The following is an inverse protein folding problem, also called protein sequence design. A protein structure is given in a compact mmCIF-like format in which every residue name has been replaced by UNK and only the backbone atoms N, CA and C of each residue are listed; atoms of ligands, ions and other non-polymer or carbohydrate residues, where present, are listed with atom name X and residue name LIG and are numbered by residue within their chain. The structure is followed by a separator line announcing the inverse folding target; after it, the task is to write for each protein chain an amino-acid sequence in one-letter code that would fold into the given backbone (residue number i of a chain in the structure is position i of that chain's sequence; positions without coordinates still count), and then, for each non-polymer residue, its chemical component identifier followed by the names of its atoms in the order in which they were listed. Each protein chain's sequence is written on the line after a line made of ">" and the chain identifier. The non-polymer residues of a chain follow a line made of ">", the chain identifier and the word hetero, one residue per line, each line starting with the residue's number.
data_IF_242176426554
#
_entry.id   IF_242176426554
#
_cell.length_a   1.000
_cell.length_b   1.000
_cell.length_c   1.000
_cell.angle_alpha   90.00
_cell.angle_beta   90.00
_cell.angle_gamma   90.00
#
_symmetry.space_group_name_H-M   'P 1'
#
loop_
_entity.id
_entity.type
_entity.pdbx_description
1 polymer ?
#
# COMPACT_ATOMS: atom_id res chain seq x y z
N UNK A 1 -16.26 9.76 0.81
CA UNK A 1 -16.45 7.75 1.29
C UNK A 1 -16.92 7.38 -0.07
N UNK A 2 -15.74 6.36 -0.21
CA UNK A 2 -15.77 5.30 -1.55
C UNK A 2 -17.27 4.87 -1.52
N UNK A 3 -18.61 5.65 -2.32
CA UNK A 3 -19.64 5.67 -2.21
C UNK A 3 -20.05 4.07 -3.02
N UNK A 4 -19.39 3.57 -3.61
CA UNK A 4 -19.56 2.25 -4.17
C UNK A 4 -18.44 0.62 -3.76
N UNK A 5 -17.91 1.22 -2.52
CA UNK A 5 -17.58 0.17 -1.49
C UNK A 5 -17.88 -1.08 -1.54
N UNK A 6 -18.13 -2.24 -2.16
CA UNK A 6 -18.52 -3.66 -2.07
C UNK A 6 -18.89 -4.27 -0.72
N UNK A 7 -19.35 -4.50 -0.03
CA UNK A 7 -19.34 -4.82 1.25
C UNK A 7 -19.25 -6.01 1.84
N UNK A 8 -18.56 -7.42 0.45
CA UNK A 8 -18.41 -8.35 0.12
C UNK A 8 -17.14 -8.29 0.47
N UNK A 9 -16.35 -7.67 0.67
CA UNK A 9 -14.96 -7.13 0.54
C UNK A 9 -14.75 -7.44 2.25
N UNK A 10 -15.67 -7.53 3.37
CA UNK A 10 -15.78 -7.43 4.91
C UNK A 10 -15.20 -9.13 5.27
N UNK A 11 -15.76 -9.96 3.83
CA UNK A 11 -15.32 -11.32 3.96
C UNK A 11 -14.25 -11.95 3.51
N UNK A 12 -13.65 -10.80 2.98
CA UNK A 12 -12.20 -11.53 1.89
C UNK A 12 -10.88 -11.89 3.33
N UNK A 13 -10.80 -12.52 2.54
CA UNK A 13 -9.23 -13.17 3.47
C UNK A 13 -8.08 -12.73 2.36
N UNK A 14 -7.57 -11.96 2.64
CA UNK A 14 -5.74 -11.29 2.08
C UNK A 14 -4.37 -12.36 2.48
N UNK A 15 -3.82 -12.71 2.02
CA UNK A 15 -2.17 -13.31 2.26
C UNK A 15 -1.70 -12.65 1.59
N UNK A 16 -0.64 -12.02 2.34
CA UNK A 16 0.44 -11.06 1.47
C UNK A 16 1.78 -11.98 1.65
N UNK A 17 2.66 -11.70 0.11
CA UNK A 17 3.85 -12.36 0.21
C UNK A 17 4.58 -11.12 -0.01
N UNK A 18 5.63 -11.25 0.72
CA UNK A 18 7.20 -10.94 0.31
C UNK A 18 7.92 -11.88 -0.92
N UNK A 19 8.14 -11.74 -1.79
CA UNK A 19 8.79 -12.79 -3.06
C UNK A 19 9.86 -13.08 -2.22
N UNK A 20 10.70 -12.14 -2.26
CA UNK A 20 12.24 -12.51 -1.53
C UNK A 20 12.33 -13.49 -1.26
N UNK A 21 11.15 -13.80 0.15
CA UNK A 21 11.39 -14.47 1.11
C UNK A 21 10.03 -15.34 1.46
N UNK A 22 9.23 -15.77 0.18
CA UNK A 22 8.47 -16.39 0.45
C UNK A 22 8.45 -17.87 0.00
N UNK A 23 9.64 -18.09 -0.74
CA UNK A 23 10.29 -19.23 -1.56
C UNK A 23 11.90 -20.15 -1.66
N UNK A 24 12.41 -20.41 -1.95
CA UNK A 24 13.77 -20.93 -2.14
C UNK A 24 14.34 -19.74 -3.31
N UNK A 25 14.05 -19.49 -4.41
CA UNK A 25 14.26 -18.75 -5.66
C UNK A 25 13.45 -17.03 -5.25
N UNK A 26 12.76 -16.90 -4.21
CA UNK A 26 11.85 -15.93 -4.50
C UNK A 26 11.26 -15.14 -5.11
N UNK A 27 10.99 -16.35 -7.05
CA UNK A 27 10.48 -15.22 -7.78
C UNK A 27 9.03 -15.82 -8.33
N UNK A 28 8.40 -14.99 -9.33
CA UNK A 28 7.06 -14.73 -9.38
C UNK A 28 6.34 -16.41 -10.11
N UNK A 29 7.94 -17.27 -10.87
CA UNK A 29 7.44 -18.54 -11.26
C UNK A 29 7.13 -19.36 -10.22
N UNK A 30 8.22 -19.45 -8.92
CA UNK A 30 7.70 -20.41 -7.92
C UNK A 30 6.66 -20.13 -6.92
N UNK A 31 6.01 -19.08 -7.02
CA UNK A 31 4.90 -18.68 -6.40
C UNK A 31 3.63 -19.00 -6.94
N UNK A 32 4.06 -18.80 -8.27
CA UNK A 32 2.91 -19.42 -9.19
C UNK A 32 2.43 -21.59 -8.73
N UNK A 33 3.82 -21.84 -8.01
CA UNK A 33 3.41 -23.14 -7.64
C UNK A 33 2.90 -23.75 -6.82
N UNK A 34 2.50 -22.22 -5.61
CA UNK A 34 2.27 -22.51 -4.60
C UNK A 34 1.00 -21.80 -4.15
N UNK A 35 -0.25 -21.75 -5.37
CA UNK A 35 -1.24 -20.73 -5.37
C UNK A 35 -1.92 -21.76 -4.80
N UNK A 36 -2.37 -22.93 -5.36
CA UNK A 36 -3.25 -24.17 -5.06
C UNK A 36 -3.24 -23.86 -3.43
N UNK A 37 -2.14 -24.25 -2.65
CA UNK A 37 -1.81 -24.10 -1.55
C UNK A 37 -2.47 -23.02 -0.79
N UNK A 38 -1.85 -22.05 -1.23
CA UNK A 38 -2.36 -20.68 -0.67
C UNK A 38 -4.24 -20.47 -0.76
N UNK A 39 -4.63 -20.87 -1.96
CA UNK A 39 -6.21 -20.80 -2.04
C UNK A 39 -6.91 -21.92 -1.29
N UNK A 40 -6.12 -22.72 -0.99
CA UNK A 40 -6.77 -24.08 -0.04
C UNK A 40 -6.71 -23.45 1.16
N UNK A 41 -6.07 -22.53 1.91
CA UNK A 41 -6.36 -21.72 3.13
C UNK A 41 -7.12 -20.66 3.26
N UNK A 42 -8.31 -20.78 1.99
CA UNK A 42 -9.60 -20.21 2.11
C UNK A 42 -9.31 -18.41 1.47
N UNK A 43 -8.03 -18.04 1.00
CA UNK A 43 -7.84 -16.51 0.41
C UNK A 43 -8.38 -16.48 -0.89
N UNK A 44 -8.76 -15.12 -0.92
CA UNK A 44 -9.47 -14.21 -1.81
C UNK A 44 -8.83 -13.40 -2.76
N UNK A 45 -8.00 -12.70 -1.96
CA UNK A 45 -7.03 -11.72 -2.15
C UNK A 45 -5.31 -12.10 -1.89
N UNK A 46 -4.66 -12.29 -2.94
CA UNK A 46 -3.04 -12.50 -3.03
C UNK A 46 -2.78 -11.07 -3.37
N UNK A 47 -2.04 -10.57 -2.00
CA UNK A 47 -1.08 -9.28 -2.04
C UNK A 47 0.20 -9.41 -1.94
N UNK A 48 1.13 -8.90 -3.20
CA UNK A 48 2.42 -8.86 -3.05
C UNK A 48 3.09 -7.42 -2.39
N UNK A 49 3.63 -7.69 -1.87
CA UNK A 49 4.56 -6.40 -1.46
C UNK A 49 5.36 -5.84 -2.72
N UNK A 50 6.08 -4.59 -2.99
CA UNK A 50 6.50 -4.16 -3.46
C UNK A 50 7.00 -4.96 -4.60
N UNK A 51 6.49 -4.65 -6.09
CA UNK A 51 7.01 -5.37 -7.53
C UNK A 51 8.26 -4.92 -8.12
N UNK A 52 8.32 -3.82 -7.67
CA UNK A 52 9.72 -2.75 -7.72
C UNK A 52 10.94 -3.16 -8.13
N UNK A 53 11.72 -2.83 -8.83
CA UNK A 53 13.23 -2.68 -8.93
C UNK A 53 13.54 -2.18 -7.63
N UNK A 54 14.74 -1.87 -6.41
CA UNK A 54 14.72 -1.05 -5.39
C UNK A 54 15.91 -0.31 -5.93
N UNK A 55 15.77 1.05 -5.00
CA UNK A 55 17.04 1.88 -5.27
C UNK A 55 18.17 1.44 -4.23
N UNK A 56 19.29 1.97 -5.21
CA UNK A 56 21.10 1.65 -4.77
C UNK A 56 21.98 2.53 -4.05
N UNK A 57 21.15 3.55 -4.24
CA UNK A 57 21.82 4.81 -3.36
C UNK A 57 21.09 4.86 -1.93
N UNK A 58 22.20 5.09 -1.22
CA UNK A 58 21.45 5.16 -0.04
C UNK A 58 20.82 3.87 0.68
N UNK A 59 21.04 2.36 -0.14
CA UNK A 59 20.30 1.72 0.74
C UNK A 59 20.31 1.29 1.90
N UNK A 60 19.38 0.88 2.54
CA UNK A 60 19.11 0.10 3.95
C UNK A 60 19.98 -1.52 3.64
N UNK A 61 21.12 -1.71 4.12
CA UNK A 61 20.96 -3.28 4.60
C UNK A 61 22.06 -3.81 2.88
N UNK A 62 21.56 -4.72 3.09
CA UNK A 62 22.81 -5.41 1.45
C UNK A 62 22.09 -5.59 0.48
N UNK A 63 20.64 -5.97 0.31
CA UNK A 63 19.59 -5.93 -0.22
C UNK A 63 18.72 -4.66 -0.72
N UNK A 64 18.64 -4.04 0.15
CA UNK A 64 17.85 -2.73 0.33
C UNK A 64 16.74 -3.08 0.81
N UNK A 65 15.29 -1.68 1.16
CA UNK A 65 14.11 -1.67 0.99
C UNK A 65 13.59 -1.50 0.19
N UNK A 66 12.77 -2.57 -0.02
CA UNK A 66 11.62 -3.09 -1.04
C UNK A 66 10.82 -1.91 -1.01
N UNK A 67 10.42 -1.03 -0.28
CA UNK A 67 9.70 0.36 -0.24
C UNK A 67 10.56 1.56 -0.54
N UNK A 68 11.85 1.40 -1.01
CA UNK A 68 12.40 1.73 -1.79
C UNK A 68 12.83 1.99 -3.42
N UNK A 69 11.01 2.73 -4.06
CA UNK A 69 11.08 2.03 -5.12
C UNK A 69 11.89 2.71 -6.47
N UNK A 70 13.02 2.22 -7.20
CA UNK A 70 13.43 2.97 -8.03
C UNK A 70 12.99 3.34 -9.28
N UNK A 71 12.16 2.30 -10.35
CA UNK A 71 11.04 2.46 -11.42
C UNK A 71 10.03 1.78 -11.00
N UNK A 72 8.51 2.56 -11.01
CA UNK A 72 7.65 2.16 -10.84
C UNK A 72 6.69 1.41 -12.24
N UNK A 73 7.59 1.91 -12.83
CA UNK A 73 6.89 1.07 -14.31
C UNK A 73 7.66 -0.62 -14.43
N UNK A 74 8.46 -0.99 -13.93
CA UNK A 74 9.00 -2.15 -13.77
C UNK A 74 8.79 -2.84 -12.58
N UNK A 75 9.29 -4.66 -13.30
CA UNK A 75 8.92 -4.72 -12.32
C UNK A 75 10.96 -5.92 -11.57
N UNK A 76 10.79 -5.95 -10.57
CA UNK A 76 12.54 -6.14 -9.98
C UNK A 76 12.90 -7.40 -10.57
N UNK A 77 14.27 -7.33 -11.46
CA UNK A 77 14.95 -8.85 -11.74
C UNK A 77 14.82 -9.71 -11.27
N UNK A 78 15.22 -9.56 -9.86
CA UNK A 78 15.13 -10.55 -8.84
C UNK A 78 13.68 -11.49 -8.60
N UNK A 79 12.96 -11.05 -8.90
CA UNK A 79 11.54 -11.42 -8.96
C UNK A 79 11.02 -12.24 -10.38
N UNK A 80 11.71 -11.83 -11.28
CA UNK A 80 11.80 -12.36 -12.87
C UNK A 80 11.52 -11.14 -13.78
N UNK A 81 10.78 -11.65 -15.18
CA UNK A 81 9.94 -10.36 -16.02
C UNK A 81 9.12 -10.14 -15.77
N UNK A 82 8.49 -9.16 -16.64
CA UNK A 82 6.92 -8.54 -16.81
C UNK A 82 6.25 -9.75 -17.13
N UNK A 83 6.67 -10.42 -17.96
CA UNK A 83 6.04 -11.96 -18.48
C UNK A 83 5.74 -12.93 -17.72
N UNK A 84 6.82 -13.00 -16.86
CA UNK A 84 6.53 -13.88 -15.68
C UNK A 84 5.37 -13.49 -14.59
N UNK A 85 5.69 -11.66 -14.18
CA UNK A 85 4.42 -10.96 -13.44
C UNK A 85 2.90 -11.22 -14.11
N UNK A 86 3.55 -11.41 -15.78
CA UNK A 86 1.47 -11.52 -15.94
C UNK A 86 1.16 -13.06 -16.05
N UNK A 87 2.14 -13.46 -16.11
CA UNK A 87 1.82 -14.88 -16.05
C UNK A 87 1.41 -15.63 -14.62
N UNK A 88 1.69 -14.85 -13.47
CA UNK A 88 1.42 -15.08 -12.29
C UNK A 88 0.01 -13.98 -12.21
N UNK A 89 -0.27 -12.87 -12.37
CA UNK A 89 -1.93 -12.47 -12.65
C UNK A 89 -2.59 -13.39 -13.51
N UNK A 90 -2.31 -14.34 -14.30
CA UNK A 90 -3.33 -15.43 -15.22
C UNK A 90 -3.55 -16.43 -14.11
N UNK A 91 -2.50 -16.63 -13.06
CA UNK A 91 -2.71 -18.17 -12.62
C UNK A 91 -3.15 -18.40 -11.41
N UNK A 92 -3.10 -16.48 -10.86
CA UNK A 92 -4.12 -16.26 -9.55
C UNK A 92 -5.34 -15.89 -9.69
N UNK A 93 -6.15 -15.94 -11.29
CA UNK A 93 -7.29 -15.80 -11.66
C UNK A 93 -7.85 -17.15 -11.73
N UNK A 94 -7.09 -17.80 -12.52
CA UNK A 94 -7.17 -19.56 -12.63
C UNK A 94 -7.65 -19.68 -11.45
N UNK A 95 -7.05 -19.75 -9.78
CA UNK A 95 -7.47 -20.01 -9.08
C UNK A 95 -8.30 -19.24 -8.43
N UNK A 96 -9.17 -18.36 -9.37
CA UNK A 96 -10.61 -18.08 -8.55
C UNK A 96 -9.92 -16.85 -7.43
N UNK A 97 -8.88 -16.25 -7.41
CA UNK A 97 -8.37 -14.85 -6.37
C UNK A 97 -8.02 -13.64 -7.67
N UNK A 98 -8.15 -12.98 -6.48
CA UNK A 98 -7.53 -11.76 -7.10
C UNK A 98 -6.54 -11.22 -6.72
N UNK A 99 -5.58 -10.54 -7.52
CA UNK A 99 -4.21 -9.71 -7.46
C UNK A 99 -4.09 -8.74 -7.14
N UNK A 100 -3.36 -8.25 -5.84
CA UNK A 100 -3.21 -7.20 -5.15
C UNK A 100 -1.67 -6.86 -5.56
N UNK A 101 -1.20 -5.85 -6.00
CA UNK A 101 0.31 -5.33 -5.31
C UNK A 101 0.15 -3.96 -4.32
N UNK A 102 1.36 -3.99 -4.00
CA UNK A 102 1.93 -2.04 -3.05
C UNK A 102 2.14 -1.13 -4.02
N UNK A 103 1.56 0.01 -3.69
CA UNK A 103 1.75 0.94 -4.93
C UNK A 103 2.30 2.31 -3.22
N UNK A 104 3.60 2.90 -3.75
CA UNK A 104 4.44 3.51 -2.68
C UNK A 104 4.43 4.68 -3.37
N UNK A 105 3.44 5.80 -3.11
CA UNK A 105 3.17 6.86 -4.16
C UNK A 105 3.47 8.02 -3.02
N UNK A 106 4.18 7.42 -1.63
CA UNK A 106 4.49 9.17 -0.86
C UNK A 106 5.85 9.06 -1.01
N UNK A 107 6.58 8.54 -1.48
CA UNK A 107 8.24 8.76 -1.63
C UNK A 107 8.62 7.55 -2.78
N UNK A 108 9.95 8.00 -3.03
CA UNK A 108 10.89 6.88 -4.11
C UNK A 108 12.61 6.68 -3.46
N UNK A 109 12.95 5.83 -4.02
CA UNK A 109 14.40 5.90 -3.88
C UNK A 109 15.00 7.07 -4.41
N UNK A 110 16.57 7.59 -3.63
CA UNK A 110 17.26 8.50 -3.34
C UNK A 110 18.24 8.62 -5.30
N UNK A 111 17.81 7.12 -5.78
CA UNK A 111 18.42 7.18 -7.48
C UNK A 111 17.84 6.96 -8.22
N UNK A 112 15.93 7.09 -7.52
CA UNK A 112 14.86 6.65 -8.93
C UNK A 112 14.76 7.27 -10.16
N UNK A 113 14.09 6.83 -11.14
CA UNK A 113 13.79 7.27 -12.55
C UNK A 113 12.72 8.89 -12.60
N UNK A 114 11.69 8.68 -11.47
CA UNK A 114 11.28 9.79 -11.42
C UNK A 114 12.46 11.49 -10.65
N UNK A 115 13.16 11.13 -9.86
CA UNK A 115 13.59 11.70 -8.99
C UNK A 115 14.58 12.53 -10.47
N UNK A 116 15.25 11.74 -11.19
CA UNK A 116 16.16 11.96 -11.93
C UNK A 116 15.57 12.61 -13.31
N UNK A 117 14.19 12.56 -13.56
CA UNK A 117 13.46 13.27 -14.65
C UNK A 117 13.06 14.33 -14.19
N UNK A 118 12.58 14.46 -13.36
CA UNK A 118 11.57 15.56 -12.69
C UNK A 118 12.12 15.62 -11.35
N UNK A 119 13.17 16.28 -10.72
CA UNK A 119 13.55 16.41 -9.18
C UNK A 119 12.96 17.88 -8.76
N UNK A 120 12.01 18.66 -9.34
CA UNK A 120 10.78 19.83 -9.20
C UNK A 120 9.92 18.98 -8.17
N UNK A 121 9.57 17.40 -8.67
CA UNK A 121 8.57 16.97 -7.90
C UNK A 121 9.09 16.50 -6.90
N UNK A 122 9.86 17.06 -5.73
CA UNK A 122 10.57 16.25 -4.66
C UNK A 122 10.31 17.34 -3.47
N UNK A 123 10.24 16.61 -2.63
CA UNK A 123 9.98 18.17 -1.09
C UNK A 123 11.62 18.11 -1.01
N UNK A 124 12.00 19.54 -0.73
CA UNK A 124 13.11 19.90 -0.17
C UNK A 124 13.05 20.26 1.20
N UNK A 125 14.12 19.94 1.99
CA UNK A 125 14.00 20.59 3.40
C UNK A 125 14.75 22.11 3.55
N UNK A 126 14.66 22.58 4.68
CA UNK A 126 15.26 24.00 4.95
C UNK A 126 16.35 24.42 4.11
N UNK A 127 17.44 23.73 4.01
CA UNK A 127 18.44 23.64 3.36
C UNK A 127 18.65 23.41 1.91
N UNK A 128 17.34 23.67 1.22
CA UNK A 128 17.71 22.91 -0.18
C UNK A 128 18.00 21.59 -0.82
N UNK A 129 18.23 20.89 0.27
CA UNK A 129 18.19 19.13 0.16
C UNK A 129 17.00 18.43 0.02
N UNK A 130 16.97 17.30 -0.99
CA UNK A 130 16.17 16.19 -1.07
C UNK A 130 16.08 15.18 0.23
N UNK A 131 14.65 15.36 0.76
CA UNK A 131 14.53 14.87 2.31
C UNK A 131 13.22 14.15 2.20
N UNK A 132 12.93 13.37 3.20
CA UNK A 132 11.48 13.26 3.81
C UNK A 132 11.11 13.98 5.00
N UNK A 133 9.76 13.45 5.10
CA UNK A 133 9.07 14.51 6.20
C UNK A 133 9.37 13.77 7.58
N UNK A 134 9.26 12.65 7.60
CA UNK A 134 9.52 11.49 8.56
C UNK A 134 10.80 11.49 9.83
N UNK A 135 11.60 11.44 8.60
CA UNK A 135 13.53 11.72 9.30
C UNK A 135 14.27 10.09 9.04
N UNK A 136 13.43 9.16 9.93
CA UNK A 136 14.25 7.99 9.64
C UNK A 136 14.32 7.24 8.93
N UNK A 137 13.81 7.83 7.26
CA UNK A 137 13.63 6.89 6.22
C UNK A 137 14.55 7.68 5.35
N UNK A 138 15.82 7.27 5.46
CA UNK A 138 17.45 8.02 4.83
C UNK A 138 17.34 7.20 3.78
N UNK A 139 16.93 6.15 3.09
CA UNK A 139 17.04 5.88 1.88
C UNK A 139 16.17 6.26 0.93
N UNK A 140 15.09 6.78 1.34
CA UNK A 140 14.32 7.60 0.05
C UNK A 140 14.43 9.27 0.23
N UNK A 141 13.64 9.43 -0.90
CA UNK A 141 13.05 11.18 -0.81
C UNK A 141 11.54 11.18 -1.06
N UNK A 142 10.88 12.25 -0.25
CA UNK A 142 9.27 12.55 -0.88
C UNK A 142 9.03 13.15 -1.76
N UNK A 143 8.03 12.34 -2.38
CA UNK A 143 6.97 13.34 -3.94
C UNK A 143 6.26 14.39 -2.78
N UNK A 144 6.46 15.95 -3.52
CA UNK A 144 5.81 16.98 -3.07
C UNK A 144 4.46 17.57 -3.98
N UNK A 145 3.45 16.96 -3.66
CA UNK A 145 1.87 17.38 -4.54
C UNK A 145 1.62 18.63 -4.64
N UNK A 146 2.17 19.70 -3.72
CA UNK A 146 2.06 20.54 -4.17
C UNK A 146 2.75 21.52 -5.18
N UNK A 147 3.52 20.42 -5.78
CA UNK A 147 4.54 21.57 -6.95
C UNK A 147 3.78 21.32 -8.27
N UNK A 148 3.69 20.08 -8.54
CA UNK A 148 2.78 20.00 -9.97
C UNK A 148 1.68 19.43 -10.40
N UNK A 149 0.97 19.61 -11.11
CA UNK A 149 0.09 18.49 -11.49
C UNK A 149 0.40 17.57 -12.35
N UNK A 150 1.16 17.48 -13.24
CA UNK A 150 2.10 16.43 -14.07
C UNK A 150 2.57 15.41 -13.18
N UNK A 151 2.93 15.81 -11.49
CA UNK A 151 3.02 14.26 -10.98
C UNK A 151 1.97 13.53 -10.72
N UNK A 152 0.97 13.80 -10.70
CA UNK A 152 -0.43 13.36 -10.56
C UNK A 152 -0.15 12.37 -11.99
N UNK A 153 -0.50 13.61 -13.16
CA UNK A 153 -1.19 12.80 -14.33
C UNK A 153 0.39 11.39 -14.60
N UNK A 154 1.18 11.30 -14.20
CA UNK A 154 2.71 10.58 -14.41
C UNK A 154 1.80 9.39 -13.64
N UNK A 155 1.67 9.58 -12.48
CA UNK A 155 1.49 8.53 -11.34
C UNK A 155 0.03 7.53 -11.24
N UNK A 156 -0.74 8.51 -11.76
CA UNK A 156 -1.91 7.98 -12.08
C UNK A 156 -1.87 7.34 -13.18
N UNK A 157 -1.27 7.65 -14.68
CA UNK A 157 -1.00 6.43 -15.62
C UNK A 157 0.13 5.43 -15.50
N UNK A 158 0.80 5.28 -14.46
CA UNK A 158 1.40 4.02 -13.88
C UNK A 158 0.27 2.82 -13.18
N UNK A 159 -0.62 3.87 -12.30
CA UNK A 159 -1.99 3.07 -11.96
C UNK A 159 -2.75 2.24 -12.87
N UNK A 160 -2.89 3.26 -13.97
CA UNK A 160 -3.74 2.67 -15.21
C UNK A 160 -2.86 1.29 -16.10
N UNK A 161 -1.61 1.62 -16.15
CA UNK A 161 -0.60 1.00 -16.55
C UNK A 161 -1.05 -0.46 -15.61
N UNK A 162 -0.77 -0.63 -14.62
CA UNK A 162 -0.83 -1.65 -14.10
C UNK A 162 -2.04 -2.42 -13.78
N UNK A 163 -3.36 -1.87 -13.67
CA UNK A 163 -4.75 -2.17 -14.02
C UNK A 163 -5.05 -2.53 -15.34
N UNK A 164 -4.46 -2.25 -16.34
CA UNK A 164 -4.47 -2.86 -17.84
C UNK A 164 -3.55 -4.02 -17.99
N UNK A 165 -3.13 -4.36 -17.02
CA UNK A 165 -2.35 -5.63 -16.66
C UNK A 165 -2.71 -6.75 -16.50
N UNK A 166 -4.31 -6.55 -15.51
CA UNK A 166 -5.05 -7.19 -14.78
C UNK A 166 -4.46 -7.59 -13.56
N UNK A 167 -3.88 -6.25 -12.58
CA UNK A 167 -3.95 -6.38 -11.22
C UNK A 167 -5.95 -5.40 -10.70
N UNK A 168 -5.79 -6.64 -9.76
CA UNK A 168 -7.05 -6.23 -9.17
C UNK A 168 -7.18 -5.23 -7.97
N UNK A 169 -5.98 -4.55 -7.39
CA UNK A 169 -6.37 -3.68 -6.04
C UNK A 169 -4.94 -3.50 -6.16
N UNK A 170 -5.05 -2.33 -5.20
CA UNK A 170 -3.49 -1.81 -4.71
C UNK A 170 -3.83 -1.60 -3.04
N UNK A 171 -2.73 -1.96 -2.64
CA UNK A 171 -2.31 -1.25 -1.03
C UNK A 171 -1.15 -0.44 -0.87
N UNK A 172 -2.21 0.93 -0.65
CA UNK A 172 -1.54 2.36 -1.11
C UNK A 172 -0.02 2.51 0.38
N UNK A 173 1.35 2.28 0.37
CA UNK A 173 1.75 2.45 1.53
C UNK A 173 1.85 3.83 1.83
N UNK A 174 1.91 3.90 3.37
CA UNK A 174 1.88 5.34 4.22
C UNK A 174 0.59 6.31 3.85
N UNK A 175 -0.73 5.75 2.70
CA UNK A 175 -1.66 6.43 2.02
C UNK A 175 -2.21 7.42 2.65
N UNK A 176 -2.13 7.80 3.77
CA UNK A 176 -2.03 9.03 4.86
C UNK A 176 -1.36 9.81 4.33
N UNK A 177 -0.22 9.96 3.90
CA UNK A 177 0.24 11.25 3.72
C UNK A 177 0.06 11.71 2.22
N UNK A 178 -0.59 11.10 1.28
CA UNK A 178 -0.71 11.56 0.19
C UNK A 178 -1.95 12.14 -0.10
N UNK A 179 -2.36 13.29 -0.83
CA UNK A 179 -3.82 13.86 -1.01
C UNK A 179 -5.03 13.29 -1.27
N UNK A 180 -5.90 13.59 -0.50
CA UNK A 180 -7.27 12.54 -0.54
C UNK A 180 -7.43 12.57 -1.93
N UNK A 181 -7.86 14.25 -2.44
CA UNK A 181 -7.77 14.20 -3.71
C UNK A 181 -7.01 13.70 -4.70
N UNK A 182 -6.06 13.74 -4.89
CA UNK A 182 -5.09 12.39 -6.01
C UNK A 182 -5.33 11.29 -5.65
N UNK A 183 -5.81 10.26 -4.41
CA UNK A 183 -6.81 9.17 -4.53
C UNK A 183 -7.92 9.18 -5.14
N UNK A 184 -8.65 10.03 -5.12
CA UNK A 184 -10.34 10.05 -5.47
C UNK A 184 -10.05 10.25 -6.92
N UNK A 185 -9.23 11.03 -7.19
CA UNK A 185 -8.86 10.86 -9.28
C UNK A 185 -8.48 10.12 -9.51
N UNK A 186 -7.60 9.15 -9.47
CA UNK A 186 -7.17 8.18 -9.42
C UNK A 186 -7.99 6.46 -8.84
N UNK A 187 -8.49 7.10 -8.21
CA UNK A 187 -9.77 5.81 -8.28
C UNK A 187 -10.77 5.77 -9.31
N UNK A 188 -11.11 6.70 -9.53
CA UNK A 188 -11.94 7.32 -10.83
C UNK A 188 -11.58 7.20 -11.86
N UNK A 189 -10.07 7.50 -12.49
CA UNK A 189 -9.78 6.91 -13.67
C UNK A 189 -9.42 5.82 -13.41
N UNK A 190 -8.61 4.49 -12.76
CA UNK A 190 -8.30 3.47 -12.69
C UNK A 190 -9.51 2.68 -12.55
N UNK A 191 -11.39 3.06 -12.42
CA UNK A 191 -12.35 2.71 -12.73
C UNK A 191 -13.06 2.56 -14.02
N UNK A 192 -12.23 3.29 -14.85
CA UNK A 192 -12.72 3.68 -16.25
C UNK A 192 -12.10 1.73 -16.96
N UNK A 193 -11.16 1.38 -16.56
CA UNK A 193 -10.76 0.07 -17.00
C UNK A 193 -11.12 -1.03 -16.23
N UNK A 194 -11.24 -0.53 -14.80
CA UNK A 194 -11.54 -1.62 -13.83
C UNK A 194 -12.40 -1.30 -12.68
N UNK A 195 -13.71 -1.20 -12.92
CA UNK A 195 -15.27 -0.72 -11.77
C UNK A 195 -15.04 -1.52 -10.38
N UNK A 196 -14.13 -2.76 -10.35
CA UNK A 196 -13.94 -3.85 -9.76
C UNK A 196 -13.06 -3.30 -8.71
N UNK A 197 -12.04 -2.54 -9.09
CA UNK A 197 -10.95 -2.36 -8.47
C UNK A 197 -11.08 -1.89 -6.94
N UNK A 198 -9.87 -2.69 -6.60
CA UNK A 198 -10.11 -3.15 -4.61
C UNK A 198 -8.95 -1.84 -4.63
N UNK A 199 -9.18 -1.15 -3.22
CA UNK A 199 -8.32 0.02 -2.59
C UNK A 199 -8.19 0.16 -1.29
N UNK A 200 -7.26 -0.22 -1.19
CA UNK A 200 -6.71 -0.60 0.23
C UNK A 200 -5.57 0.27 0.77
N UNK A 201 -5.80 1.20 1.95
CA UNK A 201 -5.09 1.98 2.08
C UNK A 201 -4.75 1.39 4.07
N UNK A 202 -2.60 1.79 3.56
CA UNK A 202 -2.56 2.05 4.82
C UNK A 202 -2.48 3.76 5.34
N UNK A 203 -3.08 3.33 6.53
CA UNK A 203 -3.53 4.53 7.50
C UNK A 203 -2.90 4.80 8.71
N UNK A 204 -2.12 5.24 9.12
CA UNK A 204 -1.50 5.67 10.46
C UNK A 204 -2.31 5.72 11.73
N UNK A 205 -1.81 5.39 12.40
CA UNK A 205 -2.30 6.07 13.84
C UNK A 205 -2.61 7.31 14.56
N UNK A 206 -3.74 7.21 14.83
CA UNK A 206 -3.87 8.89 15.65
C UNK A 206 -2.86 9.19 16.07
N UNK A 207 -1.73 8.71 17.18
CA UNK A 207 -0.79 9.47 18.11
C UNK A 207 0.35 10.07 17.01
N UNK A 208 0.24 9.00 15.95
CA UNK A 208 1.53 9.63 14.61
C UNK A 208 0.74 10.74 13.61
N UNK A 209 -0.32 10.91 12.98
CA UNK A 209 -1.19 11.68 12.92
C UNK A 209 -1.15 13.01 13.86
N UNK A 210 -0.88 12.99 14.50
CA UNK A 210 -0.87 14.16 15.86
C UNK A 210 0.33 14.36 15.53
N UNK A 211 1.24 13.42 15.57
CA UNK A 211 2.55 14.19 15.48
C UNK A 211 3.11 14.85 14.27
N UNK A 212 3.12 14.56 13.05
CA UNK A 212 3.22 14.67 12.09
C UNK A 212 2.62 15.91 11.52
N UNK A 213 0.88 16.31 11.70
CA UNK A 213 0.13 17.50 12.07
C UNK A 213 1.04 18.46 13.06
N UNK A 214 1.84 17.96 14.17
CA UNK A 214 2.46 19.33 15.41
C UNK A 214 3.61 19.47 14.45
N UNK A 215 4.29 18.81 13.41
CA UNK A 215 5.28 19.47 12.65
C UNK A 215 4.64 20.19 11.48
N UNK A 216 3.93 20.89 11.27
CA UNK A 216 3.19 21.19 10.23
C UNK A 216 3.15 20.68 8.90
N UNK A 217 3.28 19.58 8.86
CA UNK A 217 3.00 18.58 7.42
C UNK A 217 1.57 18.05 7.50
N UNK A 218 0.69 17.80 6.31
CA UNK A 218 -0.73 17.16 6.17
C UNK A 218 -0.70 15.63 6.19
N UNK A 219 -1.60 15.50 6.87
CA UNK A 219 -1.58 13.96 6.79
C UNK A 219 -2.87 13.96 7.24
N UNK A 220 -3.63 12.30 6.34
CA UNK A 220 -5.24 12.40 6.58
C UNK A 220 -5.64 10.81 7.76
N UNK A 221 -6.55 11.57 8.33
CA UNK A 221 -7.32 10.41 8.94
C UNK A 221 -8.02 8.89 8.50
N UNK A 222 -8.25 7.88 9.07
CA UNK A 222 -9.09 6.72 8.29
C UNK A 222 -10.11 7.53 7.64
N UNK A 223 -11.13 8.24 8.44
CA UNK A 223 -12.47 9.34 7.80
C UNK A 223 -12.01 10.12 7.03
N UNK A 224 -10.88 10.59 6.41
CA UNK A 224 -10.77 11.24 5.44
C UNK A 224 -10.48 10.36 4.29
N UNK A 225 -9.44 9.27 4.78
CA UNK A 225 -9.46 8.41 3.56
C UNK A 225 -10.28 7.39 3.07
N UNK A 226 -11.44 7.17 3.96
CA UNK A 226 -12.49 6.03 3.11
C UNK A 226 -13.29 7.06 2.40
N UNK A 227 -12.73 8.33 1.99
CA UNK A 227 -13.57 9.20 0.84
C UNK A 227 -13.07 8.21 -0.46
N UNK A 228 -11.76 7.69 -0.41
CA UNK A 228 -11.22 7.29 -1.67
C UNK A 228 -10.97 5.77 -1.35
N UNK A 229 -11.08 5.15 -0.51
CA UNK A 229 -10.43 3.89 -0.16
C UNK A 229 -11.40 2.84 0.18
N UNK A 230 -11.56 1.86 -0.03
CA UNK A 230 -12.77 1.30 0.25
C UNK A 230 -12.04 0.17 1.93
N UNK A 231 -11.24 -0.22 2.18
CA UNK A 231 -10.49 -0.54 3.31
C UNK A 231 -9.47 0.25 3.94
N UNK A 232 -9.26 0.59 5.00
CA UNK A 232 -8.32 1.31 5.77
C UNK A 232 -7.51 -0.37 7.12
N UNK A 233 -6.41 -0.12 7.15
CA UNK A 233 -6.19 -0.82 8.08
C UNK A 233 -6.47 -0.73 9.75
N UNK A 234 -6.69 -1.61 10.33
CA UNK A 234 -7.34 -1.61 11.72
C UNK A 234 -5.88 -0.97 12.88
N UNK A 235 -5.07 -0.45 12.35
CA UNK A 235 -4.32 0.27 13.69
C UNK A 235 -4.64 1.47 14.51
N UNK A 236 -5.61 1.87 14.46
CA UNK A 236 -6.50 2.59 15.78
C UNK A 236 -6.62 1.76 16.88
N UNK A 237 -7.79 0.55 16.61
CA UNK A 237 -7.54 -0.84 17.70
C UNK A 237 -6.73 -1.84 18.05
N UNK A 238 -5.71 -1.87 16.96
CA UNK A 238 -4.51 -3.09 17.15
C UNK A 238 -3.70 -2.75 18.20
N UNK A 239 -3.35 -2.00 18.93
CA UNK A 239 -2.75 -2.05 20.30
C UNK A 239 -3.45 -2.46 21.37
N UNK A 240 -4.63 -2.36 21.63
CA UNK A 240 -6.01 -2.98 22.29
C UNK A 240 -5.93 -4.49 22.17
N UNK A 241 -6.34 -4.90 20.94
CA UNK A 241 -6.43 -6.32 20.67
C UNK A 241 -4.93 -7.13 20.98
N UNK A 242 -3.81 -6.64 20.72
CA UNK A 242 -2.19 -6.66 21.34
C UNK A 242 -2.38 -7.19 22.15
N UNK A 243 -2.21 -6.46 23.46
CA UNK A 243 -2.43 -6.33 24.83
C UNK A 243 -3.22 -6.83 25.47
N UNK A 244 -4.79 -7.27 24.47
CA UNK A 244 -5.51 -8.55 24.94
C UNK A 244 -4.62 -10.05 25.11
N UNK A 245 -4.15 -9.83 23.75
CA UNK A 245 -3.49 -11.34 23.20
C UNK A 245 -2.14 -11.74 24.21
N UNK A 246 -2.12 -10.82 24.32
CA UNK A 246 -0.32 -10.31 25.77
C UNK A 246 -0.54 -10.65 27.07
N UNK A 247 -2.36 -10.68 27.36
CA UNK A 247 -2.42 -10.98 28.61
C UNK A 247 -2.67 -9.71 29.39
N UNK A 248 -2.38 -8.23 28.94
CA UNK A 248 -2.00 -7.38 29.79
C UNK A 248 -3.05 -6.48 29.67
N UNK A 249 -4.47 -6.70 29.17
CA UNK A 249 -5.55 -5.88 29.06
C UNK A 249 -6.50 -7.13 28.94
N UNK A 250 -7.89 -6.39 29.64
CA UNK A 250 -8.76 -7.64 29.07
C UNK A 250 -9.72 -6.89 27.69
N UNK A 251 -10.41 -8.55 27.31
CA UNK A 251 -11.11 -8.54 26.12
C UNK A 251 -12.19 -6.90 25.85
N UNK A 252 -12.82 -6.82 27.32
CA UNK A 252 -13.64 -5.68 26.82
C UNK A 252 -12.93 -4.37 26.29
N UNK A 253 -11.76 -3.65 26.71
CA UNK A 253 -11.25 -2.85 26.24
C UNK A 253 -10.99 -2.70 24.82
N UNK A 254 -10.66 -3.82 24.37
CA UNK A 254 -10.46 -4.42 22.51
C UNK A 254 -11.93 -4.04 22.28
N UNK A 255 -12.94 -4.76 22.54
CA UNK A 255 -14.38 -5.16 22.30
C UNK A 255 -14.94 -3.43 21.82
N UNK A 256 -14.52 -2.77 23.25
CA UNK A 256 -15.61 -1.10 23.01
C UNK A 256 -14.45 -0.47 22.17
N UNK A 257 -13.37 -0.25 21.61
CA UNK A 257 -12.83 0.23 20.28
C UNK A 257 -13.33 -0.21 19.40
N UNK A 258 -13.67 -1.36 19.11
CA UNK A 258 -14.51 -1.84 17.91
C UNK A 258 -15.47 -1.14 17.99
N UNK A 259 -16.29 -1.10 18.91
CA UNK A 259 -17.68 -0.94 18.99
C UNK A 259 -17.64 0.95 18.61
N UNK A 260 -16.59 1.62 18.87
CA UNK A 260 -16.44 2.74 18.57
C UNK A 260 -16.64 2.90 17.03
N UNK A 261 -15.96 2.18 16.59
CA UNK A 261 -15.46 2.27 14.87
C UNK A 261 -16.88 2.18 14.39
N UNK A 262 -17.63 1.59 14.52
CA UNK A 262 -19.41 1.99 14.27
C UNK A 262 -19.99 3.03 14.33
N UNK A 263 -19.30 3.71 15.06
CA UNK A 263 -20.33 5.08 15.42
C UNK A 263 -19.33 6.03 14.28
N UNK A 264 -17.84 5.65 14.34
CA UNK A 264 -16.87 7.35 14.03
C UNK A 264 -16.60 7.00 12.70
N UNK A 265 -17.03 5.68 11.63
CA UNK A 265 -16.26 5.24 10.34
C UNK A 265 -17.96 5.57 9.65
N UNK A 266 -17.77 5.68 8.16
CA UNK A 266 -19.03 5.38 7.30
C UNK A 266 -20.28 4.00 7.38
N UNK A 267 -21.13 3.87 7.59
CA UNK A 267 -21.56 2.64 7.68
C UNK A 267 -20.93 1.97 6.24
N UNK A 268 -20.53 1.82 5.56
CA UNK A 268 -19.60 0.80 4.48
C UNK A 268 -18.62 0.80 4.65
N UNK A 269 -17.73 1.04 5.44
CA UNK A 269 -16.29 0.96 6.24
C UNK A 269 -15.96 -0.20 5.99
N UNK A 270 -14.79 -0.62 6.27
CA UNK A 270 -14.02 -1.93 5.95
C UNK A 270 -12.39 -1.84 6.55
N UNK A 271 -12.10 -3.10 7.47
CA UNK A 271 -11.12 -2.81 8.14
C UNK A 271 -10.28 -3.91 8.05
N UNK A 272 -8.93 -4.07 7.44
CA UNK A 272 -8.53 -4.95 7.48
C UNK A 272 -7.51 -5.22 9.10
N UNK A 273 -8.70 -6.48 9.23
CA UNK A 273 -7.61 -6.92 11.00
C UNK A 273 -6.82 -8.13 10.18
N UNK A 274 -5.45 -8.02 10.71
CA UNK A 274 -4.34 -8.54 10.81
C UNK A 274 -3.86 -9.63 12.28
N UNK A 275 -3.43 -11.06 12.10
CA UNK A 275 -2.38 -11.23 13.14
C UNK A 275 -0.93 -10.96 12.68
N UNK A 276 -0.96 -11.15 11.45
CA UNK A 276 0.77 -10.63 11.44
C UNK A 276 0.98 -9.42 9.65
N UNK A 277 1.80 -8.83 9.69
CA UNK A 277 1.93 -8.46 8.45
C UNK A 277 3.09 -8.29 8.72
N UNK A 278 3.93 -7.22 7.70
CA UNK A 278 5.74 -6.71 7.32
C UNK A 278 5.88 -5.56 8.56
N UNK A 279 4.97 -5.28 9.49
CA UNK A 279 4.81 -3.99 9.88
C UNK A 279 4.91 -4.74 11.39
N UNK A 280 4.44 -5.89 12.10
CA UNK A 280 4.71 -6.52 13.10
C UNK A 280 5.27 -7.68 13.54
#
# INVERSE_FOLDING_TARGET
>A
MAKDTNLSLRQSVIYQVYNRNHNESGTFRELIGDLERIKQLGVDILYLLPIHPIGKKDKKGELGCPYSIQNYREVNPEYGTLEDFKALIEATHKQGMKLMIDVVYNHTSRDSYLLNQHPEWFYLNKDGQFANRVGDWSDITDLDYSKDVALWDELIETLKYWAALGVDGYRCDVASFVPVEFWLRARREVAEINPDFIWLAESVDGGFINYIRSQGFEVHSDCEMYQAFDICYDYDVFAFYKDYLLGRAPLGEYIKRVQMQEVIYPGNYVKLRCLENCLL
#
